data_IF_183914378437
#
_entry.id   IF_183914378437
#
_cell.length_a   1.000
_cell.length_b   1.000
_cell.length_c   1.000
_cell.angle_alpha   90.00
_cell.angle_beta   90.00
_cell.angle_gamma   90.00
#
_symmetry.space_group_name_H-M   'P 1'
#
loop_
_entity.id
_entity.type
_entity.pdbx_description
1 polymer ?
#
# COMPACT_ATOMS: atom_id res chain seq x y z
N UNK A 1 4.26 20.97 3.25
CA UNK A 1 4.93 19.04 3.00
C UNK A 1 5.87 19.06 2.46
N UNK A 2 6.88 18.55 2.78
CA UNK A 2 8.09 17.93 1.95
C UNK A 2 7.72 16.54 1.16
N UNK A 3 7.15 16.69 -0.19
CA UNK A 3 7.30 15.46 -0.96
C UNK A 3 8.85 15.22 -0.96
N UNK A 4 9.14 14.05 -0.08
CA UNK A 4 10.25 13.10 -1.31
C UNK A 4 10.09 12.67 -2.41
N UNK A 5 10.22 13.22 -3.27
CA UNK A 5 10.42 12.78 -4.94
C UNK A 5 11.10 11.65 -4.36
N UNK A 6 11.14 9.87 -4.65
CA UNK A 6 11.48 8.66 -5.04
C UNK A 6 11.51 8.17 -5.88
N UNK A 7 12.26 8.57 -7.17
CA UNK A 7 12.66 7.94 -8.23
C UNK A 7 12.18 6.40 -8.44
N UNK A 8 12.25 5.49 -7.21
CA UNK A 8 12.70 4.00 -6.85
C UNK A 8 12.00 3.90 -5.43
N UNK A 9 10.82 3.45 -5.52
CA UNK A 9 10.69 2.51 -3.86
C UNK A 9 12.01 1.98 -3.57
N UNK A 10 12.47 2.22 -1.86
CA UNK A 10 12.93 0.85 -1.42
C UNK A 10 12.37 -0.16 -1.40
N UNK A 11 13.08 -0.86 -1.17
CA UNK A 11 12.65 -2.67 -1.43
C UNK A 11 12.24 -3.17 -0.16
N UNK A 12 12.22 -1.90 1.12
CA UNK A 12 11.48 -2.29 1.98
C UNK A 12 9.87 -1.42 1.74
N UNK A 13 9.61 -1.08 1.04
CA UNK A 13 8.21 -0.71 0.61
C UNK A 13 7.66 -1.56 -0.60
N UNK A 14 6.27 -1.45 -0.39
CA UNK A 14 5.36 -2.43 -1.40
C UNK A 14 4.24 -1.09 -1.45
N UNK A 15 3.48 -1.18 -2.50
CA UNK A 15 2.50 -0.68 -2.86
C UNK A 15 1.70 -1.72 -3.56
N UNK A 16 0.03 -1.36 -2.86
CA UNK A 16 -0.50 -2.45 -3.37
C UNK A 16 -1.74 -1.10 -3.89
N UNK A 17 -2.68 -1.09 -4.89
CA UNK A 17 -3.73 -0.11 -5.52
C UNK A 17 -4.64 -1.44 -5.47
N UNK A 18 -5.70 -0.94 -4.07
CA UNK A 18 -6.94 -1.99 -4.03
C UNK A 18 -8.07 -1.79 -5.35
N UNK A 19 -8.80 -2.50 -6.20
CA UNK A 19 -9.36 -2.53 -7.08
C UNK A 19 -10.98 -1.59 -7.16
N UNK A 20 -10.59 -0.23 -6.47
CA UNK A 20 -11.70 0.48 -6.39
C UNK A 20 -11.61 1.75 -6.33
N UNK A 21 -12.15 1.89 -7.98
CA UNK A 21 -11.37 3.24 -8.69
C UNK A 21 -12.95 3.94 -8.64
N UNK A 22 -12.79 5.49 -8.58
CA UNK A 22 -13.60 6.40 -8.61
C UNK A 22 -13.64 7.72 -8.30
N UNK A 23 -14.71 8.90 -8.09
CA UNK A 23 -13.98 10.07 -8.30
C UNK A 23 -13.47 10.64 -6.98
N UNK A 24 -13.45 9.69 -5.96
CA UNK A 24 -12.67 10.03 -4.82
C UNK A 24 -11.31 9.38 -4.75
N UNK A 25 -10.96 8.07 -5.17
CA UNK A 25 -10.08 7.29 -5.00
C UNK A 25 -9.23 7.13 -6.35
N UNK A 26 -9.98 7.62 -7.13
CA UNK A 26 -8.93 8.13 -8.47
C UNK A 26 -8.82 6.21 -9.07
N UNK A 27 -7.84 6.24 -9.33
CA UNK A 27 -7.61 4.83 -10.25
C UNK A 27 -7.42 3.95 -8.88
N UNK A 28 -7.71 3.76 -7.73
CA UNK A 28 -8.14 2.74 -6.22
C UNK A 28 -7.09 3.42 -5.02
N UNK A 29 -7.35 2.83 -3.86
CA UNK A 29 -6.82 3.54 -2.58
C UNK A 29 -5.19 2.89 -3.23
N UNK A 30 -4.39 3.61 -2.76
CA UNK A 30 -2.83 3.16 -2.29
C UNK A 30 -2.81 2.31 -0.60
N UNK A 31 -2.60 1.19 -1.15
CA UNK A 31 -2.38 0.56 0.35
C UNK A 31 -0.98 0.33 0.24
N UNK A 32 -0.07 1.03 1.20
CA UNK A 32 1.13 0.80 1.64
C UNK A 32 1.93 0.39 2.56
N UNK A 33 2.70 -1.27 2.41
CA UNK A 33 2.76 -1.96 3.32
C UNK A 33 4.29 -1.85 3.17
N UNK A 34 4.71 -1.41 4.39
CA UNK A 34 6.37 -0.93 4.88
C UNK A 34 6.73 -2.06 6.18
N UNK A 35 7.74 -2.95 5.81
CA UNK A 35 8.52 -3.98 6.57
C UNK A 35 9.79 -3.86 6.08
N UNK A 36 10.37 -3.15 7.20
CA UNK A 36 12.09 -3.03 8.15
C UNK A 36 12.74 -4.42 7.87
N UNK A 37 13.83 -4.44 7.36
CA UNK A 37 14.67 -5.46 7.00
C UNK A 37 14.71 -6.32 8.08
N UNK A 38 14.28 -7.69 8.25
CA UNK A 38 14.39 -8.76 8.85
C UNK A 38 13.30 -8.76 10.02
N UNK A 39 12.47 -7.77 9.84
CA UNK A 39 11.48 -7.63 11.12
C UNK A 39 9.72 -8.65 10.47
N UNK A 40 9.19 -9.47 11.19
CA UNK A 40 8.08 -10.09 10.98
C UNK A 40 7.21 -9.41 10.99
N UNK A 41 6.77 -8.15 11.54
CA UNK A 41 5.66 -7.61 10.93
C UNK A 41 6.14 -6.17 10.23
N UNK A 42 4.98 -5.43 9.52
CA UNK A 42 5.20 -4.46 8.66
C UNK A 42 3.83 -3.46 9.27
N UNK A 43 3.97 -2.56 8.68
CA UNK A 43 3.12 -1.69 8.86
C UNK A 43 2.08 -1.21 7.80
N UNK A 44 0.86 -1.41 7.67
CA UNK A 44 -0.41 -1.10 6.26
C UNK A 44 -0.88 0.35 6.37
N UNK A 45 -0.57 1.13 5.67
CA UNK A 45 -1.32 2.07 5.76
C UNK A 45 -2.17 2.09 4.52
N UNK A 46 -3.36 2.93 4.73
CA UNK A 46 -4.53 3.30 4.20
C UNK A 46 -5.17 1.54 3.30
N UNK A 47 -5.22 0.65 4.53
CA UNK A 47 -5.76 -0.77 3.67
C UNK A 47 -6.62 -0.87 2.73
N UNK A 48 -7.53 0.19 1.48
CA UNK A 48 -8.86 -0.01 1.01
C UNK A 48 -9.93 -0.27 1.67
N UNK A 49 -11.21 -0.72 0.93
CA UNK A 49 -12.05 -1.14 1.51
C UNK A 49 -11.93 -2.59 1.78
N UNK A 50 -13.46 -3.13 2.40
CA UNK A 50 -13.30 -4.46 2.55
C UNK A 50 -13.45 -5.88 1.04
N UNK A 51 -12.62 -5.69 0.54
CA UNK A 51 -12.22 -6.53 -0.45
C UNK A 51 -11.29 -7.47 -0.42
N UNK A 52 -11.82 -9.15 0.09
CA UNK A 52 -10.99 -9.68 0.48
C UNK A 52 -10.23 -10.10 -0.48
N UNK A 53 -9.93 -10.54 -1.98
CA UNK A 53 -8.66 -10.58 -2.49
C UNK A 53 -7.28 -9.38 -2.21
N UNK A 54 -7.42 -8.13 -2.07
CA UNK A 54 -6.87 -6.83 -1.41
C UNK A 54 -6.44 -7.20 -0.48
N UNK A 55 -7.19 -7.80 0.45
CA UNK A 55 -6.55 -7.87 1.73
C UNK A 55 -5.80 -9.34 1.87
N UNK A 56 -6.12 -10.10 1.29
CA UNK A 56 -5.11 -11.07 0.82
C UNK A 56 -3.67 -10.81 0.76
N UNK A 57 -4.00 -9.81 -0.55
CA UNK A 57 -2.54 -9.42 -1.18
C UNK A 57 -1.84 -8.56 0.02
N UNK A 58 -2.43 -7.96 1.25
CA UNK A 58 -2.18 -6.93 1.62
C UNK A 58 -1.55 -7.93 2.81
N UNK A 59 -1.77 -8.98 3.00
CA UNK A 59 -1.40 -9.88 4.28
C UNK A 59 -0.41 -10.46 4.02
N UNK A 60 0.50 -10.97 2.52
CA UNK A 60 1.18 -11.45 1.87
C UNK A 60 1.19 -13.49 1.94
#
# INVERSE_FOLDING_TARGET
>A
MVAAEVEQLPGWVTLLRAPNPGPMTLDGTNTWVLRAPGEEFAVVIDPGPLDEGHLARIAG
#
